data_IF_701434657269
#
_entry.id   IF_701434657269
#
_cell.length_a   1.000
_cell.length_b   1.000
_cell.length_c   1.000
_cell.angle_alpha   90.00
_cell.angle_beta   90.00
_cell.angle_gamma   90.00
#
_symmetry.space_group_name_H-M   'P 1'
#
loop_
_entity.id
_entity.type
_entity.pdbx_description
1 polymer ?
#
# COMPACT_ATOMS: atom_id res chain seq x y z
N UNK A 1 20.82 5.12 -2.51
CA UNK A 1 19.42 5.62 -2.42
C UNK A 1 18.84 5.24 -1.43
N UNK A 2 18.80 3.39 -1.24
CA UNK A 2 17.78 2.88 -0.29
C UNK A 2 18.04 3.18 1.13
N UNK A 3 19.86 2.95 1.09
CA UNK A 3 20.39 3.14 2.46
C UNK A 3 20.27 4.51 3.38
N UNK A 4 20.13 5.23 2.51
CA UNK A 4 20.47 7.03 2.53
C UNK A 4 18.85 7.39 3.46
N UNK A 5 17.25 7.04 2.45
CA UNK A 5 16.14 7.41 2.83
C UNK A 5 15.71 6.33 4.07
N UNK A 6 16.05 5.15 3.92
CA UNK A 6 15.54 4.27 5.02
C UNK A 6 16.22 4.43 6.45
N UNK A 7 17.46 4.72 6.11
CA UNK A 7 18.64 4.84 7.09
C UNK A 7 18.16 5.99 8.24
N UNK A 8 18.11 7.39 7.21
CA UNK A 8 17.48 8.73 7.60
C UNK A 8 16.46 8.54 8.08
N UNK A 9 15.19 7.85 7.92
CA UNK A 9 13.97 7.64 8.40
C UNK A 9 14.00 6.89 9.82
N UNK A 10 14.75 5.77 9.74
CA UNK A 10 14.63 5.02 10.46
C UNK A 10 15.70 5.16 12.12
N UNK A 11 16.94 6.61 11.75
CA UNK A 11 17.48 7.35 12.83
C UNK A 11 16.89 8.60 13.02
N UNK A 12 15.90 8.53 12.33
CA UNK A 12 15.40 10.44 12.88
C UNK A 12 15.53 11.21 12.30
N UNK A 13 16.55 11.29 11.18
CA UNK A 13 17.30 12.50 10.55
C UNK A 13 16.76 13.70 9.75
N UNK A 14 15.76 12.79 9.25
CA UNK A 14 14.45 13.08 8.34
C UNK A 14 13.51 12.52 8.34
N UNK A 15 12.14 13.22 8.50
CA UNK A 15 10.84 13.18 8.00
C UNK A 15 10.31 11.89 6.83
N UNK A 16 9.76 11.20 6.41
CA UNK A 16 9.37 11.02 5.33
C UNK A 16 8.79 11.88 4.01
N UNK A 17 8.55 13.42 4.43
CA UNK A 17 8.03 14.50 3.44
C UNK A 17 9.63 14.55 3.51
N UNK A 18 10.54 14.63 3.91
CA UNK A 18 11.99 15.26 3.91
C UNK A 18 12.87 14.25 3.33
N UNK A 19 12.82 13.28 3.59
CA UNK A 19 13.00 12.10 2.71
C UNK A 19 12.65 12.19 1.19
N UNK A 20 11.60 12.14 1.30
CA UNK A 20 11.12 12.10 -0.27
C UNK A 20 12.14 13.43 -1.03
N UNK A 21 12.16 14.62 -0.58
CA UNK A 21 13.00 15.50 -1.22
C UNK A 21 14.35 15.06 -1.27
N UNK A 22 15.11 14.54 -0.32
CA UNK A 22 16.80 13.89 -0.42
C UNK A 22 16.37 12.82 -0.90
N UNK A 23 15.66 12.18 -1.34
CA UNK A 23 15.40 11.19 -2.60
C UNK A 23 15.52 11.50 -3.87
N UNK A 24 14.65 12.59 -4.27
CA UNK A 24 15.12 13.24 -5.42
C UNK A 24 16.42 14.36 -5.88
N UNK A 25 16.77 14.71 -4.61
CA UNK A 25 18.24 15.21 -5.11
C UNK A 25 19.35 14.40 -5.17
N UNK A 26 18.91 13.08 -4.48
CA UNK A 26 20.08 12.15 -4.83
C UNK A 26 19.59 11.41 -5.74
N UNK A 27 18.96 11.46 -6.44
CA UNK A 27 18.24 10.69 -7.87
C UNK A 27 18.82 11.73 -9.12
N UNK A 28 18.49 12.97 -8.96
CA UNK A 28 19.10 13.93 -9.78
C UNK A 28 20.66 14.06 -9.86
N UNK A 29 21.29 14.11 -8.49
CA UNK A 29 22.88 13.57 -8.49
C UNK A 29 23.02 12.56 -9.26
N UNK A 30 22.72 11.58 -9.19
CA UNK A 30 23.26 10.42 -9.91
C UNK A 30 22.56 10.30 -11.12
N UNK A 31 21.79 10.59 -11.64
CA UNK A 31 21.93 11.03 -13.45
C UNK A 31 22.30 12.54 -13.56
N UNK A 32 22.80 13.54 -13.39
CA UNK A 32 24.00 14.21 -13.44
C UNK A 32 25.38 13.90 -13.51
N UNK A 33 25.73 12.77 -12.76
CA UNK A 33 27.32 11.54 -12.43
C UNK A 33 27.31 10.56 -13.58
N UNK A 34 25.69 10.45 -14.09
CA UNK A 34 25.84 9.55 -15.52
C UNK A 34 25.51 10.11 -16.39
N UNK A 35 25.83 11.82 -16.69
CA UNK A 35 26.11 12.72 -17.98
C UNK A 35 24.41 12.47 -18.85
N UNK A 36 23.44 11.58 -17.88
CA UNK A 36 22.71 11.37 -18.70
C UNK A 36 21.19 12.70 -18.72
N UNK A 37 21.68 13.39 -17.69
CA UNK A 37 20.76 14.65 -17.24
C UNK A 37 20.48 15.58 -18.35
N UNK A 38 19.52 16.16 -19.00
CA UNK A 38 19.14 16.72 -20.21
C UNK A 38 18.27 18.25 -19.49
N UNK A 39 18.10 19.43 -20.03
CA UNK A 39 16.60 19.96 -19.80
C UNK A 39 15.57 19.53 -19.63
N UNK A 40 15.35 19.05 -21.25
CA UNK A 40 13.91 18.24 -21.43
C UNK A 40 13.81 17.09 -20.46
N UNK A 41 14.90 15.94 -20.19
CA UNK A 41 14.60 14.87 -19.72
C UNK A 41 14.14 15.58 -17.88
N UNK A 42 14.35 16.54 -17.49
CA UNK A 42 14.07 17.13 -16.02
C UNK A 42 12.66 17.06 -15.84
N UNK A 43 13.02 18.19 -17.37
CA UNK A 43 10.81 18.84 -17.30
C UNK A 43 10.01 17.81 -17.18
N UNK A 44 10.12 16.62 -18.32
CA UNK A 44 9.78 15.66 -18.89
C UNK A 44 9.62 15.07 -17.33
N UNK A 45 10.74 14.39 -16.51
CA UNK A 45 10.21 14.05 -15.61
C UNK A 45 9.61 14.52 -14.07
N UNK A 46 9.81 15.82 -14.14
CA UNK A 46 8.86 16.97 -13.07
C UNK A 46 7.48 16.85 -13.44
N UNK A 47 7.27 16.59 -14.74
CA UNK A 47 5.84 17.05 -14.97
C UNK A 47 5.00 15.33 -14.41
N UNK A 48 5.91 14.44 -15.25
CA UNK A 48 5.09 13.17 -14.99
C UNK A 48 4.98 12.95 -13.42
N UNK A 49 6.02 13.21 -12.47
CA UNK A 49 5.93 13.49 -11.12
C UNK A 49 4.81 14.34 -10.53
N UNK A 50 4.63 15.56 -11.40
CA UNK A 50 3.48 16.59 -10.59
C UNK A 50 1.74 16.16 -10.87
N UNK A 51 1.85 15.23 -12.45
CA UNK A 51 1.03 14.34 -12.85
C UNK A 51 0.42 13.22 -11.57
N UNK A 52 1.38 12.48 -10.98
CA UNK A 52 1.28 11.47 -10.45
C UNK A 52 0.94 11.49 -9.08
N UNK A 53 1.38 12.92 -8.07
CA UNK A 53 1.03 13.32 -7.53
C UNK A 53 -0.49 13.64 -7.59
N UNK A 54 -0.79 14.65 -8.98
CA UNK A 54 -2.33 15.76 -8.61
C UNK A 54 -2.57 14.42 -8.90
N UNK A 55 -2.66 13.44 -8.99
CA UNK A 55 -3.75 11.52 -9.21
C UNK A 55 -4.15 11.63 -7.66
N UNK A 56 -3.06 11.30 -6.82
CA UNK A 56 -3.07 11.09 -5.88
C UNK A 56 -3.66 11.95 -4.91
N UNK A 57 -3.47 13.37 -4.95
CA UNK A 57 -4.11 13.99 -4.31
C UNK A 57 -5.62 14.25 -4.69
N UNK A 58 -6.10 14.06 -6.12
CA UNK A 58 -7.26 14.51 -6.17
C UNK A 58 -8.31 12.90 -5.60
N UNK A 59 -7.60 11.57 -5.29
CA UNK A 59 -8.21 10.51 -4.73
C UNK A 59 -8.24 10.92 -3.37
N UNK A 60 -7.10 11.36 -2.67
CA UNK A 60 -7.02 11.88 -1.06
C UNK A 60 -8.22 12.88 -0.55
N UNK A 61 -8.39 13.57 -1.98
CA UNK A 61 -9.69 14.66 -1.21
C UNK A 61 -11.00 14.15 -1.64
N UNK A 62 -10.86 13.20 -2.70
CA UNK A 62 -12.68 12.32 -2.44
C UNK A 62 -12.80 11.41 -1.73
N UNK A 63 -11.41 10.68 -1.18
CA UNK A 63 -11.64 10.24 0.25
C UNK A 63 -11.80 11.00 1.60
N UNK A 64 -11.11 12.24 1.41
CA UNK A 64 -11.55 13.00 2.63
C UNK A 64 -13.25 12.88 2.65
N UNK A 65 -13.53 13.52 1.64
CA UNK A 65 -15.32 13.70 1.46
C UNK A 65 -15.87 12.69 1.84
N UNK A 66 -15.51 11.22 1.17
CA UNK A 66 -16.07 10.11 1.57
C UNK A 66 -15.96 10.01 3.12
N UNK A 67 -15.02 10.12 3.81
CA UNK A 67 -14.59 9.94 4.95
C UNK A 67 -15.73 11.07 5.92
N UNK A 68 -16.27 12.19 5.36
CA UNK A 68 -17.13 12.37 6.28
C UNK A 68 -18.70 12.08 6.04
N UNK A 69 -18.65 11.62 4.53
CA UNK A 69 -20.05 11.37 4.78
C UNK A 69 -20.43 9.88 5.09
N UNK A 70 -19.51 9.41 5.02
CA UNK A 70 -19.56 7.57 5.89
C UNK A 70 -19.65 8.10 7.48
N UNK A 71 -19.06 9.15 7.80
CA UNK A 71 -19.27 9.53 8.98
C UNK A 71 -21.22 10.03 9.76
N UNK A 72 -21.25 10.75 9.35
CA UNK A 72 -22.69 11.61 9.17
C UNK A 72 -23.32 10.23 8.39
N UNK A 73 -23.17 9.39 7.56
CA UNK A 73 -24.37 8.38 7.42
C UNK A 73 -24.68 7.37 8.48
N UNK A 74 -23.61 7.55 9.15
CA UNK A 74 -23.71 6.18 10.66
C UNK A 74 -22.79 4.73 9.67
N UNK A 75 -22.70 4.70 8.52
CA UNK A 75 -22.27 3.64 7.55
C UNK A 75 -21.20 2.44 8.41
N UNK A 76 -20.29 3.14 8.93
CA UNK A 76 -19.47 2.03 10.48
C UNK A 76 -19.66 1.91 11.14
N UNK A 77 -20.72 2.61 12.15
CA UNK A 77 -21.61 2.15 13.31
C UNK A 77 -22.87 1.07 12.62
N UNK A 78 -23.32 0.90 11.52
CA UNK A 78 -24.40 0.32 10.99
C UNK A 78 -23.28 -1.06 10.37
N UNK A 79 -21.81 -1.39 9.92
CA UNK A 79 -21.67 -2.06 9.53
C UNK A 79 -20.85 -3.25 10.92
N UNK A 80 -20.31 -2.22 11.75
CA UNK A 80 -20.53 -2.95 13.22
C UNK A 80 -21.15 -3.68 13.79
N UNK A 81 -22.66 -2.87 14.41
CA UNK A 81 -23.53 -3.63 14.30
C UNK A 81 -24.02 -5.21 14.01
N UNK A 82 -24.11 -5.27 12.65
CA UNK A 82 -24.01 -5.77 11.74
C UNK A 82 -22.90 -7.12 11.55
N UNK A 83 -21.98 -7.19 11.56
CA UNK A 83 -20.77 -7.63 12.14
C UNK A 83 -21.33 -8.43 13.65
N UNK A 84 -21.26 -7.68 14.39
CA UNK A 84 -21.45 -8.19 15.85
C UNK A 84 -22.91 -9.09 15.93
N UNK A 85 -23.89 -9.00 15.21
CA UNK A 85 -25.18 -9.29 15.18
C UNK A 85 -25.07 -11.12 14.11
N UNK A 86 -23.87 -10.62 13.09
CA UNK A 86 -23.09 -12.37 13.05
C UNK A 86 -22.71 -13.29 14.38
N UNK A 87 -21.84 -12.75 15.50
CA UNK A 87 -21.39 -13.06 16.42
C UNK A 87 -19.96 -13.95 15.77
N UNK A 88 -19.68 -13.61 14.90
CA UNK A 88 -18.22 -14.13 14.36
C UNK A 88 -17.05 -13.27 15.01
N UNK A 89 -16.44 -14.51 14.82
CA UNK A 89 -14.84 -14.19 15.71
C UNK A 89 -13.94 -12.81 15.17
N UNK A 90 -13.33 -12.01 16.24
CA UNK A 90 -12.51 -11.29 15.30
C UNK A 90 -11.75 -11.34 14.34
N UNK A 91 -10.78 -12.60 14.47
CA UNK A 91 -10.33 -12.90 13.36
C UNK A 91 -11.24 -13.60 11.71
N UNK A 92 -12.18 -13.86 12.20
CA UNK A 92 -12.98 -14.24 11.31
C UNK A 92 -13.38 -13.36 10.12
N UNK A 93 -13.79 -11.78 10.70
CA UNK A 93 -13.90 -10.46 9.95
C UNK A 93 -12.99 -9.89 9.37
N UNK A 94 -11.75 -10.06 9.89
CA UNK A 94 -10.63 -9.86 9.34
C UNK A 94 -10.33 -10.67 8.09
N UNK A 95 -10.45 -11.53 8.38
CA UNK A 95 -10.06 -12.89 7.01
C UNK A 95 -11.53 -12.47 5.80
N UNK A 96 -12.32 -11.48 6.02
CA UNK A 96 -13.12 -11.08 5.24
C UNK A 96 -12.74 -9.91 4.20
N UNK A 97 -12.03 -9.07 5.49
CA UNK A 97 -11.72 -8.04 4.82
C UNK A 97 -10.99 -7.99 4.32
N UNK A 98 -9.84 -8.84 4.34
CA UNK A 98 -8.70 -9.30 3.59
C UNK A 98 -9.01 -10.19 2.55
N UNK A 99 -9.73 -11.28 2.42
CA UNK A 99 -10.86 -11.46 0.66
C UNK A 99 -10.87 -10.30 -0.12
N UNK A 100 -11.65 -9.30 0.89
CA UNK A 100 -12.69 -8.11 -0.11
C UNK A 100 -11.15 -7.42 -0.51
N UNK A 101 -10.18 -7.21 0.31
CA UNK A 101 -9.07 -6.51 -0.24
C UNK A 101 -8.38 -7.02 -1.45
N UNK A 102 -8.29 -8.64 -1.36
CA UNK A 102 -7.65 -9.30 -2.78
C UNK A 102 -8.80 -8.78 -3.76
N UNK A 103 -9.85 -8.99 -3.52
CA UNK A 103 -10.55 -9.10 -5.14
C UNK A 103 -10.91 -7.87 -5.70
N UNK A 104 -10.59 -6.35 -4.03
CA UNK A 104 -10.75 -5.10 -5.01
C UNK A 104 -9.52 -4.72 -5.57
N UNK A 105 -8.56 -4.80 -5.02
CA UNK A 105 -6.86 -4.58 -4.97
C UNK A 105 -6.22 -5.28 -6.72
N UNK A 106 -7.31 -6.33 -7.21
CA UNK A 106 -6.80 -6.77 -8.45
C UNK A 106 -7.64 -5.98 -9.42
N UNK A 107 -8.54 -5.20 -9.04
CA UNK A 107 -8.86 -4.14 -10.40
C UNK A 107 -8.74 -2.80 -10.17
N UNK A 108 -8.14 -1.74 -8.55
CA UNK A 108 -7.76 -0.50 -8.61
C UNK A 108 -6.56 -0.46 -7.80
N UNK A 109 -5.87 0.47 -8.01
CA UNK A 109 -3.74 0.57 -7.96
C UNK A 109 -4.56 0.84 -6.33
N UNK A 110 -2.90 0.72 -6.10
CA UNK A 110 -2.00 0.23 -4.45
C UNK A 110 -2.72 2.15 -3.48
N UNK A 111 -2.45 2.95 -4.14
CA UNK A 111 -2.58 3.97 -3.32
C UNK A 111 -4.39 4.38 -3.75
N UNK A 112 -4.42 4.34 -4.32
CA UNK A 112 -6.13 4.35 -4.73
C UNK A 112 -6.72 3.45 -3.56
N UNK A 113 -6.55 2.62 -3.76
CA UNK A 113 -6.97 1.29 -2.83
C UNK A 113 -7.20 1.65 -1.58
N UNK A 114 -6.36 1.86 -1.01
CA UNK A 114 -6.01 2.23 0.83
C UNK A 114 -6.87 3.74 1.28
N UNK A 115 -6.74 4.67 0.13
CA UNK A 115 -7.67 6.30 0.19
C UNK A 115 -8.79 6.03 0.08
N UNK A 116 -9.53 5.17 -0.13
CA UNK A 116 -10.72 4.37 -0.37
C UNK A 116 -11.21 3.66 0.18
N UNK A 117 -10.65 2.53 0.92
CA UNK A 117 -11.30 1.66 2.17
C UNK A 117 -10.73 1.88 3.61
N UNK A 118 -9.70 2.97 3.63
CA UNK A 118 -9.27 3.06 5.35
C UNK A 118 -10.45 4.06 5.91
N UNK A 119 -11.06 4.67 5.44
CA UNK A 119 -12.31 5.61 6.39
C UNK A 119 -13.43 4.63 6.92
N UNK A 120 -13.83 3.59 5.63
CA UNK A 120 -14.64 2.61 6.07
C UNK A 120 -14.27 1.25 7.23
N UNK A 121 -12.84 0.79 7.00
CA UNK A 121 -12.31 -0.52 7.41
C UNK A 121 -11.45 -0.10 9.10
N UNK A 122 -10.96 1.23 9.15
CA UNK A 122 -10.28 1.47 10.23
C UNK A 122 -11.15 1.78 11.84
N UNK A 123 -12.25 2.21 11.74
CA UNK A 123 -13.24 2.25 12.36
C UNK A 123 -13.51 0.71 13.11
N UNK A 124 -13.38 -0.27 12.19
CA UNK A 124 -14.23 -1.39 12.13
C UNK A 124 -12.89 -2.50 13.02
N UNK A 125 -11.96 -2.45 12.29
CA UNK A 125 -10.36 -2.62 12.93
C UNK A 125 -9.95 -2.20 14.08
N UNK A 126 -10.31 -0.81 14.70
CA UNK A 126 -10.35 -0.31 16.19
C UNK A 126 -11.02 -1.07 17.16
N UNK A 127 -12.33 -0.97 16.37
CA UNK A 127 -13.59 -1.62 17.41
C UNK A 127 -13.49 -3.18 17.69
N UNK A 128 -12.69 -3.97 16.52
CA UNK A 128 -12.55 -5.32 16.90
C UNK A 128 -11.17 -5.56 18.01
N UNK A 129 -10.56 -4.29 18.19
CA UNK A 129 -9.26 -4.22 19.14
C UNK A 129 -8.15 -4.54 18.71
N UNK A 130 -7.66 -4.42 17.17
CA UNK A 130 -6.63 -4.92 16.27
C UNK A 130 -5.91 -3.25 16.29
N UNK A 131 -4.66 -3.28 16.08
CA UNK A 131 -3.48 -2.67 16.12
C UNK A 131 -3.75 -1.71 14.95
N UNK A 132 -3.50 -0.74 14.61
CA UNK A 132 -3.83 0.26 13.74
C UNK A 132 -2.00 0.12 12.73
N UNK A 133 -1.29 0.09 13.38
CA UNK A 133 0.22 -0.40 12.64
C UNK A 133 -0.03 -1.22 11.96
N UNK A 134 -0.13 -2.41 12.69
CA UNK A 134 -0.94 -3.87 12.64
C UNK A 134 -1.31 -3.73 11.53
N UNK A 135 -2.50 -3.52 11.09
CA UNK A 135 -3.70 -3.22 10.34
C UNK A 135 -2.76 -2.58 8.99
N UNK A 136 -2.32 -1.46 9.15
CA UNK A 136 -1.97 -0.49 8.25
C UNK A 136 -0.34 -1.66 7.53
N UNK A 137 0.54 -2.42 8.17
CA UNK A 137 1.12 -3.04 7.34
C UNK A 137 0.78 -4.40 6.94
N UNK A 138 -0.47 -5.07 7.23
CA UNK A 138 -1.22 -5.55 6.80
C UNK A 138 -1.75 -5.00 5.03
N UNK A 139 -2.24 -3.72 5.34
CA UNK A 139 -2.91 -3.30 4.31
C UNK A 139 -2.32 -3.10 3.09
N UNK A 140 -0.98 -2.55 3.57
CA UNK A 140 0.30 -2.54 2.80
C UNK A 140 0.91 -3.43 1.88
N UNK A 141 1.29 -5.00 2.59
CA UNK A 141 1.32 -5.89 1.78
C UNK A 141 0.52 -6.61 0.83
N UNK A 142 -1.02 -6.76 1.37
CA UNK A 142 -2.26 -6.92 0.64
C UNK A 142 -3.00 -6.12 -0.76
N UNK A 143 -2.32 -4.77 -0.71
CA UNK A 143 -1.65 -3.76 -2.06
C UNK A 143 -0.81 -4.69 -3.15
N UNK A 144 0.46 -5.14 -1.99
CA UNK A 144 1.87 -5.54 -3.30
C UNK A 144 0.96 -7.00 -3.71
N UNK A 145 0.21 -7.62 -2.91
CA UNK A 145 -0.40 -9.16 -3.21
C UNK A 145 -1.14 -8.21 -4.59
N UNK A 146 -2.17 -7.88 -4.35
CA UNK A 146 -3.40 -7.84 -4.97
C UNK A 146 -2.67 -7.20 -6.60
N UNK A 147 -1.41 -6.56 -6.63
CA UNK A 147 -1.17 -6.01 -8.11
C UNK A 147 -0.35 -7.04 -8.49
N UNK A 148 -0.34 -8.02 -8.30
CA UNK A 148 0.41 -9.38 -8.86
C UNK A 148 -0.76 -10.58 -9.10
N UNK A 149 -1.61 -10.62 -8.09
CA UNK A 149 -2.60 -11.39 -8.35
C UNK A 149 -3.91 -11.53 -9.35
N UNK A 150 -3.90 -12.74 -10.29
CA UNK A 150 -5.30 -12.80 -11.18
C UNK A 150 -6.19 -12.07 -10.77
N UNK A 151 -7.34 -11.57 -11.75
CA UNK A 151 -7.37 -11.68 -13.30
C UNK A 151 -6.74 -10.19 -13.50
N UNK A 152 -6.24 -8.76 -13.26
CA UNK A 152 -5.97 -7.97 -13.96
C UNK A 152 -4.46 -7.97 -13.63
N UNK A 153 -4.16 -8.30 -12.17
CA UNK A 153 -2.78 -8.33 -11.73
C UNK A 153 -1.87 -7.08 -12.72
N UNK A 154 -2.50 -5.73 -12.35
CA UNK A 154 -1.30 -4.68 -13.28
C UNK A 154 -0.01 -4.45 -13.53
N UNK A 155 0.62 -5.02 -12.77
CA UNK A 155 2.08 -5.11 -13.01
C UNK A 155 2.65 -6.46 -13.72
N UNK A 156 1.73 -7.64 -13.86
CA UNK A 156 1.94 -8.61 -14.52
C UNK A 156 1.57 -7.98 -16.10
N UNK A 157 0.49 -7.47 -16.18
CA UNK A 157 -0.04 -7.04 -17.45
C UNK A 157 0.96 -5.49 -17.77
N UNK A 158 1.99 -4.93 -17.01
CA UNK A 158 2.76 -3.50 -17.57
C UNK A 158 3.85 -4.52 -18.12
N UNK A 159 4.42 -5.96 -17.48
CA UNK A 159 5.53 -6.56 -17.54
C UNK A 159 5.00 -7.00 -19.36
N UNK A 160 3.85 -7.46 -19.62
CA UNK A 160 3.17 -8.19 -21.11
C UNK A 160 3.22 -6.74 -22.23
N UNK A 161 3.30 -5.50 -21.54
CA UNK A 161 3.28 -4.66 -22.58
C UNK A 161 4.85 -4.09 -22.55
N UNK A 162 5.76 -4.76 -22.14
CA UNK A 162 7.18 -4.54 -22.23
C UNK A 162 7.52 -5.32 -22.79
N UNK A 163 7.62 -6.67 -23.31
CA UNK A 163 7.48 -7.74 -23.53
C UNK A 163 6.74 -8.71 -24.47
N UNK A 164 6.18 -7.86 -25.35
CA UNK A 164 4.85 -8.50 -26.53
C UNK A 164 4.77 -10.26 -26.46
N UNK A 165 6.34 -10.81 -26.83
CA UNK A 165 6.20 -11.84 -27.10
C UNK A 165 6.61 -12.92 -26.01
N UNK A 166 6.24 -12.58 -24.76
CA UNK A 166 6.31 -13.27 -24.02
C UNK A 166 4.99 -13.98 -23.22
N UNK A 167 3.98 -15.04 -23.70
CA UNK A 167 2.74 -15.39 -22.97
C UNK A 167 2.52 -15.04 -21.55
N UNK A 168 1.31 -14.54 -21.39
CA UNK A 168 0.75 -14.24 -20.18
C UNK A 168 1.23 -15.36 -18.94
N UNK A 169 0.93 -16.32 -19.39
CA UNK A 169 1.17 -17.57 -18.66
C UNK A 169 2.17 -18.14 -17.82
N UNK A 170 3.07 -17.28 -18.96
CA UNK A 170 4.69 -17.66 -18.18
C UNK A 170 5.44 -16.56 -17.25
N UNK A 171 4.63 -15.13 -17.76
CA UNK A 171 5.16 -14.59 -16.56
C UNK A 171 3.92 -14.43 -15.82
N UNK A 172 2.85 -15.08 -15.47
CA UNK A 172 2.08 -15.50 -14.03
C UNK A 172 2.50 -16.54 -13.63
N UNK A 173 3.04 -17.55 -13.81
CA UNK A 173 3.68 -18.89 -13.59
C UNK A 173 5.29 -18.62 -13.12
N UNK A 174 6.29 -17.39 -14.03
CA UNK A 174 7.51 -17.18 -13.17
C UNK A 174 7.03 -16.12 -11.90
N UNK A 175 5.63 -15.47 -11.50
CA UNK A 175 5.66 -15.55 -10.21
C UNK A 175 4.92 -16.02 -9.19
N UNK A 176 4.74 -16.95 -9.54
CA UNK A 176 4.00 -18.15 -8.53
C UNK A 176 5.19 -18.35 -7.19
N UNK A 177 6.31 -18.66 -7.44
CA UNK A 177 6.88 -18.53 -6.63
C UNK A 177 6.85 -17.18 -5.22
N UNK A 178 6.95 -16.04 -6.21
CA UNK A 178 6.44 -15.00 -5.20
C UNK A 178 5.77 -14.71 -4.80
N UNK A 179 4.39 -14.71 -5.28
CA UNK A 179 3.11 -15.02 -4.71
C UNK A 179 2.91 -15.64 -3.66
N UNK A 180 3.42 -17.31 -3.41
CA UNK A 180 3.75 -18.27 -2.57
C UNK A 180 4.61 -17.50 -1.32
N UNK A 181 5.37 -16.56 -1.55
CA UNK A 181 5.93 -16.72 -0.65
C UNK A 181 5.46 -15.11 0.16
N UNK A 182 4.95 -14.58 -0.89
CA UNK A 182 4.34 -13.16 -0.02
C UNK A 182 2.69 -13.79 1.01
N UNK A 183 1.95 -14.89 0.64
CA UNK A 183 1.53 -15.62 1.01
C UNK A 183 1.99 -15.88 2.24
N UNK A 184 3.01 -16.56 2.57
CA UNK A 184 3.73 -17.30 3.68
C UNK A 184 3.95 -15.88 4.70
N UNK A 185 4.39 -14.71 3.84
CA UNK A 185 5.09 -13.71 5.03
C UNK A 185 3.86 -13.14 5.30
N UNK A 186 2.35 -13.04 4.85
CA UNK A 186 1.28 -12.26 5.53
C UNK A 186 0.58 -13.25 5.98
N UNK A 187 0.80 -14.53 6.23
CA UNK A 187 0.39 -15.58 7.38
C UNK A 187 1.08 -15.39 8.70
N UNK A 188 2.61 -15.12 8.39
CA UNK A 188 3.24 -15.31 9.51
C UNK A 188 2.84 -13.64 10.23
N UNK A 189 2.46 -12.70 9.82
CA UNK A 189 2.41 -11.33 9.90
C UNK A 189 0.86 -10.84 10.43
N UNK A 190 0.35 -11.91 10.18
CA UNK A 190 -1.37 -12.27 10.61
C UNK A 190 -1.37 -12.55 11.89
N UNK A 191 -0.57 -13.82 11.78
CA UNK A 191 -0.56 -14.87 12.86
C UNK A 191 0.53 -14.52 14.31
N UNK A 192 1.16 -13.44 13.84
CA UNK A 192 2.35 -13.34 14.97
C UNK A 192 2.52 -11.49 14.46
N UNK A 193 1.64 -10.53 14.97
CA UNK A 193 1.88 -9.39 15.30
C UNK A 193 3.01 -8.79 15.64
N UNK A 194 3.63 -9.32 16.73
CA UNK A 194 5.20 -8.58 16.87
C UNK A 194 6.21 -8.57 16.00
N UNK A 195 6.00 -9.70 15.33
CA UNK A 195 6.86 -9.69 13.80
C UNK A 195 6.41 -8.59 13.18
N UNK A 196 5.94 -7.75 13.03
CA UNK A 196 5.73 -6.56 12.48
C UNK A 196 5.66 -5.76 13.31
N UNK A 197 5.60 -5.48 14.43
CA UNK A 197 5.52 -4.12 15.39
C UNK A 197 6.72 -3.95 16.10
N UNK A 198 7.53 -4.98 16.33
CA UNK A 198 8.73 -5.16 16.83
C UNK A 198 9.89 -4.02 16.12
N UNK A 199 9.95 -3.12 14.89
CA UNK A 199 10.86 -2.25 14.29
C UNK A 199 10.32 -1.23 14.59
N UNK A 200 8.83 -1.02 14.48
CA UNK A 200 8.48 0.11 14.48
C UNK A 200 8.39 0.70 16.16
N UNK A 201 8.06 -0.56 16.55
CA UNK A 201 8.53 0.04 18.46
C UNK A 201 10.11 0.35 18.61
N UNK A 202 11.09 -0.40 18.15
CA UNK A 202 12.34 -0.23 18.56
C UNK A 202 12.75 1.72 18.34
N UNK A 203 11.95 2.01 16.47
CA UNK A 203 12.60 3.17 15.97
C UNK A 203 11.63 4.18 16.41
N UNK A 204 10.52 3.92 16.51
CA UNK A 204 9.57 5.18 17.28
C UNK A 204 9.37 5.16 18.78
N UNK A 205 9.67 3.98 19.65
CA UNK A 205 9.00 3.80 21.07
C UNK A 205 7.42 3.14 21.33
N UNK A 206 6.85 2.39 22.62
CA UNK A 206 6.07 2.20 22.56
C UNK A 206 4.68 3.72 22.47
N UNK A 207 3.35 3.01 21.51
CA UNK A 207 2.50 4.53 21.84
C UNK A 207 1.77 3.98 22.49
#
# INVERSE_FOLDING_TARGET
LFFLILGGISFGVFTPNEAGGIGAIGSLLFAMLRKKMSWPVLFESSVEAAQTTAMVFMIAIGALILNNFIALAGISSGVINWIESLNFSPFAVLLVILAFYVVLGTVVEGLAMIFLTVPIFVPVIESLGFDLIWFGIVLVMMTEISLITPPIGLNVFVMKSMMPDVPLNVIFRGIGPFFCADLVRLSVVVLFPPVALWLPELVYGHF
#
